data_IF_297929170785
#
_entry.id   IF_297929170785
#
_cell.length_a   1.000
_cell.length_b   1.000
_cell.length_c   1.000
_cell.angle_alpha   90.00
_cell.angle_beta   90.00
_cell.angle_gamma   90.00
#
_symmetry.space_group_name_H-M   'P 1'
#
loop_
_entity.id
_entity.type
_entity.pdbx_description
1 polymer ?
#
# COMPACT_ATOMS: atom_id res chain seq x y z
N UNK A 1 -64.74 -61.93 -39.44
CA UNK A 1 -63.91 -61.12 -40.23
C UNK A 1 -62.89 -60.88 -39.71
N UNK A 2 -61.84 -60.13 -40.08
CA UNK A 2 -60.58 -59.44 -39.78
C UNK A 2 -60.43 -59.02 -38.47
N UNK A 3 -59.34 -59.65 -37.71
CA UNK A 3 -58.37 -59.85 -37.75
C UNK A 3 -57.54 -57.97 -37.12
N UNK A 4 -56.50 -57.64 -36.17
CA UNK A 4 -55.38 -58.25 -36.21
C UNK A 4 -54.82 -57.83 -34.68
N UNK A 5 -53.61 -57.79 -33.85
CA UNK A 5 -52.97 -59.65 -33.74
C UNK A 5 -52.39 -58.56 -32.24
N UNK A 6 -51.53 -59.74 -31.17
CA UNK A 6 -50.82 -59.68 -30.54
C UNK A 6 -49.22 -60.44 -30.23
N UNK A 7 -48.43 -60.11 -29.37
CA UNK A 7 -47.15 -61.04 -29.34
C UNK A 7 -46.42 -60.12 -28.24
N UNK A 8 -46.04 -60.27 -26.89
CA UNK A 8 -44.76 -61.13 -26.94
C UNK A 8 -43.32 -60.41 -26.94
N UNK A 9 -42.53 -60.76 -26.21
CA UNK A 9 -41.80 -61.59 -24.90
C UNK A 9 -41.04 -60.79 -24.25
N UNK A 10 -40.89 -61.53 -22.86
CA UNK A 10 -39.28 -61.49 -22.34
C UNK A 10 -38.72 -60.44 -21.55
N UNK A 11 -37.85 -59.97 -20.96
CA UNK A 11 -37.17 -61.07 -20.02
C UNK A 11 -37.80 -61.06 -18.41
N UNK A 12 -37.44 -62.23 -18.29
CA UNK A 12 -37.37 -62.47 -16.35
C UNK A 12 -35.58 -62.95 -16.59
N UNK A 13 -35.55 -61.94 -15.68
CA UNK A 13 -33.83 -62.57 -15.00
C UNK A 13 -33.36 -61.67 -13.66
N UNK A 14 -32.23 -62.06 -13.26
CA UNK A 14 -31.65 -61.04 -12.04
C UNK A 14 -32.16 -60.71 -10.65
N UNK A 15 -32.65 -61.64 -10.14
CA UNK A 15 -32.17 -61.96 -8.90
C UNK A 15 -31.72 -63.02 -8.09
N UNK A 16 -30.50 -62.54 -7.52
CA UNK A 16 -29.59 -62.32 -6.52
C UNK A 16 -29.01 -61.75 -6.80
N UNK A 17 -28.05 -60.54 -6.93
CA UNK A 17 -27.01 -59.85 -7.27
C UNK A 17 -26.80 -58.62 -5.57
N UNK A 18 -27.79 -58.14 -5.26
CA UNK A 18 -28.41 -57.07 -4.58
C UNK A 18 -27.45 -56.99 -3.32
N UNK A 19 -27.63 -58.26 -2.58
CA UNK A 19 -27.14 -58.19 -0.74
C UNK A 19 -25.92 -58.86 -0.74
N UNK A 20 -24.98 -59.29 -1.76
CA UNK A 20 -23.34 -59.37 -1.29
C UNK A 20 -22.77 -57.65 -1.86
N UNK A 21 -22.87 -56.67 -1.80
CA UNK A 21 -22.48 -55.28 -2.37
C UNK A 21 -22.77 -54.38 -1.46
N UNK A 22 -23.01 -54.94 -0.02
CA UNK A 22 -23.08 -54.41 1.78
C UNK A 22 -22.46 -54.23 2.21
N UNK A 23 -21.46 -55.03 1.77
CA UNK A 23 -19.97 -55.50 2.92
C UNK A 23 -18.76 -54.95 2.04
N UNK A 24 -18.82 -54.63 1.09
CA UNK A 24 -17.13 -53.96 0.59
C UNK A 24 -17.45 -52.66 0.60
N UNK A 25 -18.09 -51.83 1.38
CA UNK A 25 -17.88 -50.21 1.66
C UNK A 25 -17.73 -49.57 3.26
N UNK A 26 -16.71 -50.02 3.32
CA UNK A 26 -16.12 -48.96 4.94
C UNK A 26 -14.76 -49.15 4.78
N UNK A 27 -13.57 -49.21 3.54
CA UNK A 27 -12.62 -48.29 3.74
C UNK A 27 -13.34 -46.92 4.64
N UNK A 28 -12.94 -46.45 5.51
CA UNK A 28 -12.79 -45.26 6.03
C UNK A 28 -11.47 -44.52 5.01
N UNK A 29 -11.41 -43.95 3.63
CA UNK A 29 -10.72 -42.53 3.13
C UNK A 29 -10.81 -41.75 3.92
N UNK A 30 -9.80 -41.70 4.68
CA UNK A 30 -9.18 -41.04 5.53
C UNK A 30 -8.68 -39.51 4.62
N UNK A 31 -9.39 -38.80 4.23
CA UNK A 31 -9.73 -37.46 3.25
C UNK A 31 -8.91 -37.23 4.84
N UNK A 32 -7.04 -37.06 4.15
CA UNK A 32 -6.35 -36.47 4.73
C UNK A 32 -6.88 -34.76 4.42
N UNK A 33 -7.16 -33.93 5.82
CA UNK A 33 -7.95 -32.37 6.11
C UNK A 33 -6.93 -31.92 5.08
N UNK A 34 -7.11 -31.31 3.41
CA UNK A 34 -6.32 -31.24 2.72
C UNK A 34 -6.00 -29.53 3.13
N UNK A 35 -4.12 -29.46 3.36
CA UNK A 35 -3.62 -28.04 4.18
C UNK A 35 -4.34 -27.20 3.40
N UNK A 36 -4.96 -26.12 4.00
CA UNK A 36 -5.73 -25.57 3.67
C UNK A 36 -5.43 -24.59 2.26
N UNK A 37 -5.70 -24.63 0.95
CA UNK A 37 -5.08 -24.38 -0.16
C UNK A 37 -4.95 -22.83 -0.32
N UNK A 38 -3.78 -22.32 -0.34
CA UNK A 38 -3.52 -20.94 -0.94
C UNK A 38 -2.27 -20.17 0.28
N UNK A 39 -1.78 -19.12 0.34
CA UNK A 39 -0.91 -18.91 1.08
C UNK A 39 -1.38 -18.29 2.35
N UNK A 40 -0.34 -18.76 3.31
CA UNK A 40 -0.37 -18.55 4.61
C UNK A 40 -0.13 -16.77 4.89
N UNK A 41 -0.79 -16.09 5.54
CA UNK A 41 -0.57 -14.76 5.72
C UNK A 41 -0.62 -14.04 6.86
N UNK A 42 0.57 -13.23 7.65
CA UNK A 42 0.76 -12.90 9.07
C UNK A 42 0.12 -11.42 8.74
N UNK A 43 -0.80 -11.54 9.78
CA UNK A 43 -1.05 -9.52 10.13
C UNK A 43 -0.41 -9.11 11.47
N UNK A 44 0.41 -8.37 11.01
CA UNK A 44 1.28 -7.38 12.19
C UNK A 44 0.16 -6.82 12.98
N UNK A 45 0.75 -6.54 14.50
CA UNK A 45 -0.03 -5.27 14.80
C UNK A 45 0.20 -3.61 13.91
N UNK A 46 -1.13 -3.07 14.11
CA UNK A 46 -1.33 -2.04 13.11
C UNK A 46 -0.26 -0.75 13.72
N UNK A 47 0.63 -0.50 13.15
CA UNK A 47 1.32 0.76 13.20
C UNK A 47 0.68 2.11 13.80
N UNK A 48 0.65 3.06 14.34
CA UNK A 48 0.14 4.31 14.63
C UNK A 48 1.18 5.05 14.04
N UNK A 49 0.89 6.18 13.26
CA UNK A 49 1.15 6.98 12.34
C UNK A 49 0.77 8.50 12.79
N UNK A 50 -0.71 8.63 13.63
CA UNK A 50 -1.31 9.42 13.93
C UNK A 50 -1.06 10.48 14.88
N UNK A 51 -0.58 9.48 16.04
CA UNK A 51 -0.77 10.06 17.45
C UNK A 51 -2.00 10.42 18.02
N UNK A 52 -2.92 9.64 17.63
CA UNK A 52 -4.29 9.45 18.60
C UNK A 52 -4.79 8.45 19.20
N UNK A 53 -5.50 8.52 19.81
CA UNK A 53 -5.93 7.40 20.97
C UNK A 53 -7.06 6.40 19.74
N UNK A 54 -7.05 5.52 18.93
CA UNK A 54 -7.21 5.37 18.46
C UNK A 54 -7.46 3.17 18.62
N UNK A 55 -8.93 3.19 18.19
CA UNK A 55 -9.09 1.34 18.35
C UNK A 55 -7.67 0.36 17.41
N UNK A 56 -7.02 0.50 17.31
CA UNK A 56 -5.90 -0.35 16.45
C UNK A 56 -6.01 -1.76 16.08
N UNK A 57 -6.61 -2.05 18.05
CA UNK A 57 -6.62 -3.89 18.01
C UNK A 57 -8.02 -4.03 17.15
N UNK A 58 -8.88 -3.04 17.29
CA UNK A 58 -10.64 -3.47 16.71
C UNK A 58 -10.07 -3.15 15.20
N UNK A 59 -9.54 -2.32 14.85
CA UNK A 59 -9.24 -2.00 13.08
C UNK A 59 -8.37 -3.20 12.42
N UNK A 60 -7.58 -3.47 13.20
CA UNK A 60 -6.85 -5.11 12.81
C UNK A 60 -7.72 -6.18 12.33
N UNK A 61 -8.64 -6.35 14.17
CA UNK A 61 -9.09 -7.56 14.09
C UNK A 61 -10.35 -7.60 13.03
N UNK A 62 -10.91 -6.54 12.93
CA UNK A 62 -12.11 -6.17 11.59
C UNK A 62 -11.54 -6.30 10.38
N UNK A 63 -10.40 -5.89 10.23
CA UNK A 63 -9.55 -6.65 8.37
C UNK A 63 -9.14 -7.80 8.77
N UNK A 64 -8.75 -8.52 9.32
CA UNK A 64 -7.88 -9.89 9.56
C UNK A 64 -9.37 -10.66 9.53
N UNK A 65 -10.64 -10.38 10.07
CA UNK A 65 -11.71 -11.33 10.22
C UNK A 65 -12.48 -11.27 8.26
N UNK A 66 -12.56 -10.12 8.18
CA UNK A 66 -12.73 -9.72 6.34
C UNK A 66 -11.84 -10.85 5.40
N UNK A 67 -10.81 -10.62 5.91
CA UNK A 67 -10.17 -11.71 4.87
C UNK A 67 -10.49 -13.36 4.92
N UNK A 68 -10.71 -13.39 6.38
CA UNK A 68 -10.91 -14.97 7.02
C UNK A 68 -12.37 -15.01 5.83
N UNK A 69 -12.95 -14.60 5.96
CA UNK A 69 -14.42 -14.71 5.58
C UNK A 69 -14.07 -14.84 3.66
N UNK A 70 -13.52 -14.28 3.92
CA UNK A 70 -13.36 -14.30 2.04
C UNK A 70 -12.22 -15.72 1.92
N UNK A 71 -11.89 -16.55 2.71
CA UNK A 71 -10.89 -17.35 2.48
C UNK A 71 -9.58 -17.35 2.02
N UNK A 72 -8.78 -16.00 3.01
CA UNK A 72 -7.46 -15.71 3.21
C UNK A 72 -6.98 -16.31 4.29
N UNK A 73 -6.16 -17.57 4.42
CA UNK A 73 -5.39 -17.79 5.37
C UNK A 73 -4.29 -16.97 5.88
N UNK A 74 -5.28 -16.76 7.25
CA UNK A 74 -4.16 -15.92 8.26
C UNK A 74 -3.65 -16.36 9.25
N UNK A 75 -2.89 -16.29 9.90
CA UNK A 75 -1.71 -16.81 11.07
C UNK A 75 -2.32 -16.82 12.24
N UNK A 76 -2.84 -17.41 13.09
CA UNK A 76 -3.20 -16.88 14.99
C UNK A 76 -2.67 -16.42 15.60
N UNK A 77 -2.62 -15.32 15.91
CA UNK A 77 -2.66 -13.87 16.90
C UNK A 77 -1.61 -14.64 18.04
N UNK A 78 -1.90 -16.03 19.06
CA UNK A 78 -1.17 -16.64 19.88
C UNK A 78 0.06 -16.90 19.17
N UNK A 79 0.41 -17.09 17.71
CA UNK A 79 1.66 -17.97 17.64
C UNK A 79 2.04 -16.87 16.63
N UNK A 80 1.33 -15.63 15.75
CA UNK A 80 1.93 -14.72 15.28
C UNK A 80 2.64 -13.82 16.96
N UNK A 81 2.59 -14.08 18.43
CA UNK A 81 2.80 -13.34 19.24
C UNK A 81 3.61 -14.01 19.88
N UNK A 82 3.68 -15.24 19.51
CA UNK A 82 4.56 -15.79 19.99
C UNK A 82 6.32 -16.21 19.34
N UNK A 83 5.69 -16.17 18.02
CA UNK A 83 6.89 -15.90 17.13
C UNK A 83 7.45 -14.64 17.00
N UNK A 84 6.91 -13.20 17.31
CA UNK A 84 7.45 -12.22 17.37
C UNK A 84 8.22 -11.83 18.90
N UNK A 85 7.98 -12.63 19.70
CA UNK A 85 8.43 -12.59 20.75
C UNK A 85 9.81 -13.54 20.50
N UNK A 86 9.78 -14.88 20.00
CA UNK A 86 10.65 -15.51 20.42
C UNK A 86 12.01 -14.95 18.78
N UNK A 87 11.73 -14.04 17.62
CA UNK A 87 11.94 -13.13 16.70
C UNK A 87 12.68 -11.98 17.19
N UNK A 88 12.24 -11.68 18.37
CA UNK A 88 12.60 -10.53 19.14
C UNK A 88 12.19 -8.95 18.44
N UNK A 89 11.13 -9.31 17.33
CA UNK A 89 10.30 -8.18 16.36
C UNK A 89 9.85 -7.08 17.33
N UNK A 90 10.15 -6.20 17.26
CA UNK A 90 9.92 -4.71 18.25
C UNK A 90 9.18 -3.65 17.26
N UNK A 91 9.82 -3.83 15.94
CA UNK A 91 9.10 -2.79 15.19
C UNK A 91 7.87 -3.78 13.98
N UNK A 92 7.01 -3.05 13.60
CA UNK A 92 5.69 -3.36 12.54
C UNK A 92 5.33 -2.59 11.24
N UNK A 93 6.12 -1.62 11.40
CA UNK A 93 5.69 -0.55 9.77
C UNK A 93 6.94 -0.80 8.98
N UNK A 94 7.46 -2.07 8.87
CA UNK A 94 8.32 -2.77 7.73
C UNK A 94 8.47 -4.45 7.98
N UNK A 95 9.17 -4.87 7.05
CA UNK A 95 10.10 -6.13 7.05
C UNK A 95 11.20 -6.23 6.74
N UNK A 96 11.91 -6.26 7.37
CA UNK A 96 13.45 -6.77 6.92
C UNK A 96 13.93 -7.91 6.37
N UNK A 97 15.24 -7.98 5.91
CA UNK A 97 15.91 -9.19 5.55
C UNK A 97 15.54 -11.17 6.54
N UNK A 98 16.07 -10.29 7.57
CA UNK A 98 15.87 -11.31 8.82
C UNK A 98 14.96 -11.82 8.78
N UNK A 99 13.21 -11.13 9.60
CA UNK A 99 12.40 -11.50 9.62
C UNK A 99 11.48 -11.95 8.49
N UNK A 100 11.86 -11.06 7.62
CA UNK A 100 11.88 -12.17 5.99
C UNK A 100 11.93 -13.26 6.21
N UNK A 101 12.81 -13.15 5.97
CA UNK A 101 13.58 -14.71 5.61
C UNK A 101 13.06 -15.89 7.32
N UNK A 102 12.89 -15.44 8.48
CA UNK A 102 12.81 -16.01 9.68
C UNK A 102 11.05 -16.31 9.79
N UNK A 103 10.37 -15.59 8.86
CA UNK A 103 8.81 -15.84 8.73
C UNK A 103 8.98 -17.12 7.35
N UNK A 104 9.52 -17.12 6.81
CA UNK A 104 9.09 -18.40 5.77
C UNK A 104 9.98 -19.46 6.09
N UNK A 105 11.00 -19.37 6.19
CA UNK A 105 11.87 -20.33 6.77
C UNK A 105 11.26 -21.83 8.34
N UNK A 106 10.80 -20.40 9.18
CA UNK A 106 10.27 -20.96 10.86
C UNK A 106 9.11 -20.99 10.94
N UNK A 107 8.33 -20.36 10.47
CA UNK A 107 6.93 -20.16 10.30
C UNK A 107 5.93 -20.46 9.40
N UNK A 108 6.37 -21.27 8.43
CA UNK A 108 5.74 -21.09 6.96
C UNK A 108 5.04 -20.41 6.51
N UNK A 109 5.09 -19.00 6.94
CA UNK A 109 4.37 -17.74 6.61
C UNK A 109 4.28 -17.53 5.17
N UNK A 110 3.72 -17.27 4.09
CA UNK A 110 4.35 -16.70 2.69
C UNK A 110 4.22 -15.46 2.53
N UNK A 111 3.56 -14.39 3.71
CA UNK A 111 3.56 -13.09 3.13
C UNK A 111 3.06 -12.38 4.53
N UNK A 112 3.48 -10.86 4.79
CA UNK A 112 2.87 -10.70 6.02
C UNK A 112 2.18 -9.18 5.60
N UNK A 113 1.09 -9.18 5.96
CA UNK A 113 0.28 -7.43 5.67
C UNK A 113 0.42 -7.17 6.89
N UNK A 114 1.07 -5.31 6.82
CA UNK A 114 1.49 -4.51 7.52
C UNK A 114 0.26 -3.57 7.36
N UNK A 115 -0.07 -2.62 8.12
CA UNK A 115 -1.02 -1.47 8.49
C UNK A 115 -0.60 -0.46 9.07
N UNK A 116 -0.75 0.75 8.78
CA UNK A 116 -0.46 1.84 9.76
C UNK A 116 -1.70 2.68 9.26
N UNK A 117 -2.03 3.57 10.34
CA UNK A 117 -3.03 4.38 10.99
C UNK A 117 -2.51 5.48 10.59
N UNK A 118 -2.38 6.33 9.02
CA UNK A 118 -2.37 7.79 8.79
C UNK A 118 -2.55 8.39 9.71
N UNK A 119 -3.53 8.63 9.59
CA UNK A 119 -4.75 9.73 10.36
C UNK A 119 -5.91 9.12 11.38
N UNK A 120 -6.56 9.96 12.09
CA UNK A 120 -8.17 8.97 13.04
C UNK A 120 -8.36 10.71 13.87
N UNK A 121 -9.53 11.13 13.47
CA UNK A 121 -10.09 12.04 14.20
C UNK A 121 -11.65 11.61 14.88
N UNK A 122 -12.11 11.39 16.38
CA UNK A 122 -13.08 10.74 16.34
C UNK A 122 -14.39 12.38 16.49
N UNK A 123 -13.89 13.46 16.62
CA UNK A 123 -14.27 14.50 16.44
C UNK A 123 -15.51 14.75 15.05
N UNK A 124 -16.56 14.76 15.37
CA UNK A 124 -18.00 15.03 14.23
C UNK A 124 -17.47 16.00 13.34
N UNK A 125 -17.92 15.80 11.66
CA UNK A 125 -17.73 14.63 11.44
C UNK A 125 -16.37 14.17 11.31
N UNK A 126 -15.95 12.46 11.92
CA UNK A 126 -14.96 11.91 12.21
C UNK A 126 -13.95 11.85 10.55
N UNK A 127 -12.70 11.60 10.86
CA UNK A 127 -11.63 11.25 9.50
C UNK A 127 -11.15 10.15 10.26
N UNK A 128 -10.53 9.45 8.89
CA UNK A 128 -9.77 8.36 9.05
C UNK A 128 -8.79 8.24 7.92
N UNK A 129 -7.60 7.75 7.98
CA UNK A 129 -6.61 7.54 6.92
C UNK A 129 -5.94 6.26 6.95
N UNK A 130 -5.63 5.54 6.12
CA UNK A 130 -5.02 4.29 6.50
C UNK A 130 -4.64 3.61 5.16
N UNK A 131 -3.35 2.98 5.65
CA UNK A 131 -2.52 2.34 4.22
C UNK A 131 -2.07 1.32 4.85
N UNK A 132 -2.13 0.11 3.47
CA UNK A 132 -1.79 -1.38 4.02
C UNK A 132 -1.18 -1.90 2.60
N UNK A 133 -0.31 -2.93 3.49
CA UNK A 133 0.34 -3.54 1.80
C UNK A 133 1.30 -5.14 2.24
N UNK A 134 0.59 -6.08 1.46
CA UNK A 134 1.50 -7.22 1.32
C UNK A 134 2.76 -7.02 1.16
N UNK A 135 3.30 -8.12 1.76
CA UNK A 135 4.85 -8.38 1.58
C UNK A 135 5.41 -9.88 1.46
N UNK A 136 5.73 -10.25 0.56
CA UNK A 136 6.14 -11.64 -0.10
C UNK A 136 6.94 -11.97 1.06
N UNK A 137 7.46 -12.85 1.97
CA UNK A 137 8.64 -13.39 2.77
C UNK A 137 9.32 -14.30 2.00
N UNK A 138 10.70 -14.47 2.47
CA UNK A 138 11.49 -15.37 1.83
C UNK A 138 12.97 -14.20 1.84
N UNK A 139 14.21 -14.51 1.39
CA UNK A 139 15.50 -13.74 1.29
C UNK A 139 15.62 -12.62 0.61
N UNK A 140 14.06 -12.10 -0.48
CA UNK A 140 14.27 -10.85 -0.83
C UNK A 140 12.81 -10.90 -0.76
N UNK A 141 12.47 -9.82 0.66
CA UNK A 141 10.86 -9.93 0.44
C UNK A 141 10.52 -8.13 -0.85
N UNK A 142 9.05 -8.89 -1.64
CA UNK A 142 8.45 -7.94 -2.68
C UNK A 142 7.00 -7.43 -2.15
N UNK A 143 7.18 -6.55 -2.58
CA UNK A 143 5.45 -5.42 -2.09
C UNK A 143 4.87 -6.31 -3.42
N UNK A 144 3.69 -7.02 -2.80
CA UNK A 144 2.71 -8.05 -3.78
C UNK A 144 1.30 -6.98 -3.80
N UNK A 145 0.97 -6.18 -3.42
CA UNK A 145 0.10 -5.11 -3.35
C UNK A 145 0.03 -4.30 -1.86
N UNK A 146 -0.17 -2.63 -2.53
CA UNK A 146 -0.15 -1.87 -1.64
C UNK A 146 -1.48 -0.66 -1.99
N UNK A 147 -2.18 -0.26 -0.92
CA UNK A 147 -2.92 0.54 -0.86
C UNK A 147 -3.45 1.58 0.21
N UNK A 148 -4.13 2.63 -0.35
CA UNK A 148 -4.46 3.71 1.05
C UNK A 148 -5.69 4.30 0.40
N UNK A 149 -6.38 4.48 2.01
CA UNK A 149 -7.57 4.88 1.73
C UNK A 149 -8.03 6.64 2.95
N UNK A 150 -8.28 7.77 2.53
CA UNK A 150 -8.78 8.43 3.31
C UNK A 150 -10.12 8.73 2.98
N UNK A 151 -11.09 8.84 4.10
CA UNK A 151 -12.50 8.95 4.36
C UNK A 151 -12.65 10.26 5.41
N UNK A 152 -13.42 11.43 4.98
CA UNK A 152 -14.43 12.10 6.20
C UNK A 152 -16.02 11.45 6.17
N UNK A 153 -16.47 11.98 6.97
CA UNK A 153 -17.84 11.54 7.39
C UNK A 153 -18.41 12.65 6.78
N UNK A 154 -18.18 13.86 6.00
CA UNK A 154 -18.32 14.51 5.38
C UNK A 154 -18.26 14.15 3.95
N UNK A 155 -17.77 13.34 3.56
CA UNK A 155 -17.11 13.10 2.24
C UNK A 155 -18.57 13.18 1.48
N UNK A 156 -19.81 12.54 1.48
CA UNK A 156 -21.05 12.32 1.46
C UNK A 156 -21.90 12.58 1.92
N UNK A 157 -22.40 14.36 2.09
CA UNK A 157 -23.68 14.82 2.61
C UNK A 157 -24.65 14.25 1.82
N UNK A 158 -25.14 14.28 0.96
CA UNK A 158 -26.38 14.16 0.19
C UNK A 158 -27.40 15.44 0.57
N UNK A 159 -28.49 15.11 0.44
CA UNK A 159 -29.52 16.07 0.46
C UNK A 159 -29.65 16.10 2.03
N UNK A 160 -29.54 17.49 2.26
CA UNK A 160 -30.02 18.35 3.80
C UNK A 160 -29.09 17.15 4.53
N UNK A 161 -27.89 17.04 4.20
CA UNK A 161 -27.14 16.48 5.21
C UNK A 161 -27.05 14.80 5.69
N UNK A 162 -28.23 14.43 4.94
CA UNK A 162 -28.69 12.71 5.69
C UNK A 162 -27.52 11.74 5.30
N UNK A 163 -26.56 11.78 4.50
CA UNK A 163 -25.68 11.40 4.03
C UNK A 163 -24.29 11.02 5.23
N UNK A 164 -24.27 12.42 5.73
CA UNK A 164 -23.13 12.61 7.09
C UNK A 164 -23.36 11.01 7.90
N UNK A 165 -21.92 10.47 8.05
CA UNK A 165 -21.50 9.58 8.50
C UNK A 165 -20.94 10.42 10.27
N UNK A 166 -21.44 10.54 11.34
CA UNK A 166 -20.83 11.13 12.51
C UNK A 166 -20.28 9.60 13.70
N UNK A 167 -20.57 8.63 13.69
CA UNK A 167 -20.11 7.63 13.86
C UNK A 167 -18.50 7.31 13.49
N UNK A 168 -17.06 7.59 14.23
CA UNK A 168 -16.22 7.02 13.89
C UNK A 168 -16.02 5.48 13.57
N UNK A 169 -17.06 4.80 13.97
CA UNK A 169 -17.15 3.15 13.89
C UNK A 169 -17.73 3.09 12.06
N UNK A 170 -18.30 3.52 12.40
CA UNK A 170 -18.95 3.36 10.98
C UNK A 170 -18.01 4.03 9.94
N UNK A 171 -16.98 4.92 10.04
CA UNK A 171 -16.46 5.30 8.74
C UNK A 171 -15.20 4.76 8.86
N UNK A 172 -14.21 4.19 9.72
CA UNK A 172 -13.59 3.18 9.73
C UNK A 172 -13.27 1.60 9.31
N UNK A 173 -14.75 1.23 9.51
CA UNK A 173 -15.62 -0.17 9.25
C UNK A 173 -15.42 0.52 7.48
N UNK A 174 -15.97 1.18 6.91
CA UNK A 174 -16.19 1.11 5.34
C UNK A 174 -14.87 2.12 4.93
N UNK A 175 -13.44 2.09 5.58
CA UNK A 175 -12.10 2.35 4.99
C UNK A 175 -11.68 0.87 4.99
N UNK A 176 -11.94 0.01 6.05
CA UNK A 176 -11.36 -1.66 6.14
C UNK A 176 -12.18 -2.27 4.53
N UNK A 177 -13.54 -1.98 4.62
CA UNK A 177 -14.44 -2.61 3.87
C UNK A 177 -13.16 -2.52 1.85
N UNK A 178 -13.67 -0.82 1.81
CA UNK A 178 -12.15 -0.80 0.78
C UNK A 178 -11.04 -1.26 0.69
N UNK A 179 -10.17 -1.20 1.82
CA UNK A 179 -8.52 -1.69 1.56
C UNK A 179 -8.61 -3.08 1.50
N UNK A 180 -9.71 -4.38 2.32
CA UNK A 180 -9.93 -5.54 1.84
C UNK A 180 -10.46 -5.70 0.22
N UNK A 181 -11.37 -4.80 0.04
CA UNK A 181 -11.71 -5.54 -0.97
C UNK A 181 -10.49 -5.35 -1.95
N UNK A 182 -9.97 -4.31 -2.02
CA UNK A 182 -8.86 -3.70 -3.18
C UNK A 182 -7.52 -5.32 -2.98
N UNK A 183 -7.52 -5.17 -1.84
CA UNK A 183 -6.64 -6.71 -1.89
C UNK A 183 -7.18 -7.99 -2.52
N UNK A 184 -8.32 -8.32 -1.85
CA UNK A 184 -9.32 -9.31 -2.20
C UNK A 184 -9.22 -9.61 -4.25
N UNK A 185 -9.25 -8.33 -4.58
CA UNK A 185 -9.33 -8.08 -6.58
C UNK A 185 -7.85 -8.37 -6.59
N UNK A 186 -7.39 -8.04 -5.84
CA UNK A 186 -5.47 -8.16 -6.15
C UNK A 186 -5.25 -9.75 -6.67
N UNK A 187 -5.86 -10.57 -5.12
CA UNK A 187 -5.53 -11.69 -4.64
C UNK A 187 -6.10 -13.13 -5.94
N UNK A 188 -7.64 -12.18 -6.29
CA UNK A 188 -8.00 -12.98 -7.63
C UNK A 188 -7.21 -12.71 -8.74
N UNK A 189 -6.09 -11.63 -8.92
CA UNK A 189 -5.96 -12.00 -10.47
C UNK A 189 -6.11 -10.67 -11.13
N UNK A 190 -7.56 -10.17 -10.47
CA UNK A 190 -8.01 -8.78 -11.17
C UNK A 190 -7.70 -7.14 -11.05
N UNK A 191 -6.79 -7.21 -12.34
CA UNK A 191 -5.93 -5.77 -12.82
C UNK A 191 -6.95 -4.90 -12.80
N UNK A 192 -7.22 -4.23 -11.71
CA UNK A 192 -7.60 -2.75 -11.93
C UNK A 192 -6.81 -1.77 -12.69
N UNK A 193 -7.47 -0.67 -13.55
CA UNK A 193 -6.70 0.36 -14.46
C UNK A 193 -6.53 1.00 -13.54
N UNK A 194 -4.62 1.77 -13.45
CA UNK A 194 -3.91 2.87 -12.79
C UNK A 194 -4.84 3.83 -12.78
N UNK A 195 -5.69 4.51 -12.01
CA UNK A 195 -6.36 5.69 -12.19
C UNK A 195 -6.11 6.73 -12.62
N UNK A 196 -5.81 7.59 -13.82
CA UNK A 196 -5.53 8.59 -14.44
C UNK A 196 -5.21 9.91 -13.58
N UNK A 197 -4.31 10.48 -13.41
CA UNK A 197 -3.86 11.83 -12.92
C UNK A 197 -4.28 13.31 -13.36
N UNK A 198 -5.18 13.74 -12.25
CA UNK A 198 -5.41 15.42 -12.52
C UNK A 198 -4.90 16.35 -12.60
N UNK A 199 -5.40 17.50 -13.79
CA UNK A 199 -4.12 18.13 -13.69
C UNK A 199 -3.93 19.66 -13.07
N UNK A 200 -5.17 19.48 -11.86
CA UNK A 200 -4.64 20.16 -10.51
C UNK A 200 -3.77 20.14 -9.55
N UNK A 201 -3.70 18.70 -10.06
CA UNK A 201 -2.35 17.94 -9.16
C UNK A 201 -1.23 18.01 -9.96
N UNK A 202 -0.80 18.53 -10.80
CA UNK A 202 0.32 19.14 -11.69
C UNK A 202 1.44 19.56 -10.57
N UNK A 203 2.29 19.10 -10.53
CA UNK A 203 3.73 19.53 -9.61
C UNK A 203 3.99 21.22 -10.14
N UNK A 204 4.02 22.08 -9.15
CA UNK A 204 4.14 23.68 -9.39
C UNK A 204 5.95 23.37 -9.96
N UNK A 205 7.05 22.39 -9.79
CA UNK A 205 8.55 22.85 -10.00
C UNK A 205 8.77 21.30 -10.60
N UNK A 206 8.80 20.81 -11.81
CA UNK A 206 9.42 19.26 -12.11
C UNK A 206 10.86 19.71 -13.02
N UNK A 207 11.86 19.24 -12.38
CA UNK A 207 12.90 18.88 -13.42
C UNK A 207 13.15 17.67 -13.71
N UNK A 208 14.07 17.24 -14.80
CA UNK A 208 14.01 16.06 -15.63
C UNK A 208 15.42 16.20 -16.55
N UNK A 209 16.60 15.34 -15.81
CA UNK A 209 17.41 15.39 -16.70
C UNK A 209 17.49 14.35 -17.67
N UNK A 210 17.24 13.21 -17.30
CA UNK A 210 17.45 11.81 -18.07
C UNK A 210 15.61 11.14 -18.59
N UNK A 211 15.61 10.97 -19.37
CA UNK A 211 14.59 9.96 -19.55
C UNK A 211 15.07 8.39 -19.41
N UNK A 212 13.77 7.85 -18.95
CA UNK A 212 13.45 6.23 -18.23
C UNK A 212 12.99 5.35 -19.29
N UNK A 213 13.96 4.52 -19.31
CA UNK A 213 13.46 3.32 -20.68
C UNK A 213 12.26 2.73 -20.58
N UNK A 214 11.17 2.81 -20.72
CA UNK A 214 9.79 2.06 -20.22
C UNK A 214 9.99 0.91 -20.49
N UNK A 215 10.80 0.40 -21.31
CA UNK A 215 11.38 -1.41 -21.65
C UNK A 215 11.75 -1.84 -20.18
N UNK A 216 12.39 -1.43 -19.14
CA UNK A 216 13.34 -1.49 -17.92
C UNK A 216 13.09 -1.25 -16.76
N UNK A 217 12.25 -2.40 -16.19
CA UNK A 217 11.92 -2.21 -14.68
C UNK A 217 13.11 -1.97 -14.10
N UNK A 218 13.09 -1.29 -13.21
CA UNK A 218 14.53 0.02 -12.59
C UNK A 218 14.36 -0.27 -10.96
N UNK A 219 15.26 -1.11 -10.36
CA UNK A 219 15.26 -1.33 -8.92
C UNK A 219 15.54 0.54 -8.06
N UNK A 220 14.57 0.27 -7.32
CA UNK A 220 14.43 1.80 -6.50
C UNK A 220 14.28 1.71 -4.75
N UNK A 221 15.11 2.30 -4.41
CA UNK A 221 15.05 2.94 -2.81
C UNK A 221 14.44 3.89 -2.14
N UNK A 222 13.00 3.81 -1.65
CA UNK A 222 12.58 5.25 -1.02
C UNK A 222 13.32 5.18 0.47
N UNK A 223 13.80 6.31 0.60
CA UNK A 223 14.64 6.84 1.68
C UNK A 223 13.27 7.34 2.69
N UNK A 224 13.51 7.67 4.01
CA UNK A 224 13.06 8.03 4.82
C UNK A 224 13.08 9.97 4.83
N UNK A 225 12.02 10.40 4.31
CA UNK A 225 11.85 11.80 3.98
C UNK A 225 12.51 12.64 5.26
N UNK A 226 13.29 13.75 5.00
CA UNK A 226 13.22 14.89 6.18
C UNK A 226 11.88 15.40 6.53
N UNK A 227 11.39 15.20 7.71
CA UNK A 227 10.45 16.64 8.39
C UNK A 227 10.45 17.46 8.61
N UNK A 228 10.10 18.71 7.96
CA UNK A 228 10.17 20.12 8.75
C UNK A 228 8.66 20.54 9.16
N UNK A 229 7.72 19.69 8.62
CA UNK A 229 6.04 19.77 9.05
C UNK A 229 5.77 19.60 10.55
N UNK A 230 4.80 20.26 11.04
CA UNK A 230 4.28 20.40 12.88
C UNK A 230 4.23 18.76 12.91
N UNK A 231 3.73 18.23 11.99
CA UNK A 231 2.97 16.89 12.16
C UNK A 231 4.43 15.32 11.95
N UNK A 232 4.67 15.13 13.52
CA UNK A 232 5.62 13.92 13.65
C UNK A 232 6.31 13.19 12.62
N UNK A 233 5.12 12.00 11.88
CA UNK A 233 5.27 10.62 11.06
C UNK A 233 5.14 11.45 9.56
N UNK A 234 5.19 12.52 9.52
CA UNK A 234 4.63 13.34 8.19
C UNK A 234 5.74 12.63 6.93
N UNK A 235 6.85 12.79 7.34
CA UNK A 235 8.12 11.66 6.66
C UNK A 235 7.80 10.88 6.28
N UNK A 236 7.39 9.37 7.04
CA UNK A 236 6.84 8.42 7.31
C UNK A 236 5.68 7.87 6.37
N UNK A 237 4.69 9.25 6.17
CA UNK A 237 3.71 8.70 5.70
C UNK A 237 3.97 8.83 4.13
N UNK A 238 4.25 9.77 3.87
CA UNK A 238 4.70 10.54 2.34
C UNK A 238 5.60 9.64 1.97
N UNK A 239 6.69 8.89 2.26
CA UNK A 239 7.36 7.07 2.10
C UNK A 239 6.37 6.61 1.81
N UNK A 240 5.14 6.20 2.38
CA UNK A 240 4.29 4.54 2.01
C UNK A 240 3.42 5.74 1.18
N UNK A 241 3.16 6.81 0.68
CA UNK A 241 2.34 7.18 -0.80
C UNK A 241 3.07 6.96 -1.31
N UNK A 242 4.64 7.36 -1.71
CA UNK A 242 5.66 7.29 -3.05
C UNK A 242 5.69 5.60 -3.28
N UNK A 243 5.68 4.85 -2.25
CA UNK A 243 5.71 3.61 -2.36
C UNK A 243 5.00 2.86 -2.76
N UNK A 244 3.74 3.39 -2.32
CA UNK A 244 2.04 2.82 -3.26
C UNK A 244 2.57 3.38 -4.74
N UNK A 245 2.62 4.41 -4.90
CA UNK A 245 2.19 4.86 -6.07
C UNK A 245 3.27 4.04 -7.19
N UNK A 246 4.85 3.63 -6.84
CA UNK A 246 5.83 3.69 -7.37
C UNK A 246 5.33 1.66 -7.87
N UNK A 247 5.15 1.12 -6.53
CA UNK A 247 4.77 -0.39 -6.79
C UNK A 247 3.47 -0.37 -7.69
N UNK A 248 2.17 0.59 -7.82
CA UNK A 248 1.12 0.59 -8.40
C UNK A 248 1.90 0.79 -10.30
N UNK A 249 2.60 1.64 -10.39
CA UNK A 249 3.62 2.06 -11.84
C UNK A 249 4.00 0.42 -12.73
N UNK A 250 3.84 -0.82 -11.87
CA UNK A 250 5.12 -1.52 -12.12
C UNK A 250 6.36 -1.18 -13.06
N UNK A 251 6.45 -0.06 -13.81
CA UNK A 251 7.92 0.13 -14.28
C UNK A 251 9.09 0.13 -12.81
N UNK A 252 8.39 0.30 -11.75
CA UNK A 252 10.16 0.16 -10.62
C UNK A 252 9.76 -1.41 -10.11
N UNK A 253 10.90 -2.35 -9.80
CA UNK A 253 10.69 -3.08 -8.59
C UNK A 253 11.67 -1.70 -7.03
N UNK A 254 10.62 -2.04 -6.13
CA UNK A 254 10.50 -1.72 -5.02
C UNK A 254 10.89 -1.91 -3.71
N UNK A 255 12.21 -1.66 -3.15
CA UNK A 255 13.28 -2.17 -2.18
C UNK A 255 11.78 -1.78 -0.80
N UNK A 256 11.69 -2.72 -0.21
CA UNK A 256 10.71 -2.10 1.28
C UNK A 256 10.87 -1.61 2.27
N UNK A 257 10.32 -0.49 3.15
CA UNK A 257 10.86 -0.29 3.57
C UNK A 257 11.87 -0.54 4.98
N UNK A 258 11.11 -1.45 5.50
CA UNK A 258 11.75 -2.38 6.52
C UNK A 258 13.42 -2.88 6.68
N UNK A 259 13.51 -3.42 4.84
CA UNK A 259 14.88 -3.73 4.02
C UNK A 259 15.68 -2.27 4.31
N UNK A 260 15.37 -1.18 4.22
CA UNK A 260 15.88 -0.02 3.86
C UNK A 260 16.24 0.52 5.34
N UNK A 261 14.94 0.38 6.25
CA UNK A 261 15.55 1.24 7.53
C UNK A 261 16.10 -0.23 8.25
N UNK A 262 16.51 -1.14 8.17
CA UNK A 262 17.26 -2.12 8.47
C UNK A 262 18.74 -1.99 8.56
N UNK A 263 18.72 -2.27 7.02
CA UNK A 263 20.40 -1.47 6.87
C UNK A 263 20.98 0.07 6.90
N UNK A 264 19.93 0.68 6.90
CA UNK A 264 20.36 1.72 8.05
C UNK A 264 20.93 1.93 9.18
N UNK A 265 19.98 1.14 10.07
CA UNK A 265 20.48 0.69 11.35
C UNK A 265 21.64 0.16 11.29
N UNK A 266 21.86 -0.72 10.71
CA UNK A 266 23.12 -1.66 10.56
C UNK A 266 24.31 -1.45 10.34
N UNK A 267 24.36 -0.05 9.18
CA UNK A 267 25.19 1.17 8.78
C UNK A 267 25.21 2.12 10.30
N UNK A 268 24.44 2.32 10.57
CA UNK A 268 24.50 3.55 12.02
C UNK A 268 23.96 4.80 10.92
N UNK A 269 23.00 4.79 10.19
CA UNK A 269 22.77 6.04 9.03
C UNK A 269 21.91 7.06 10.12
N UNK A 270 21.77 8.63 10.24
CA UNK A 270 21.00 9.03 10.99
C UNK A 270 20.97 10.27 10.27
N UNK A 271 19.95 10.65 10.15
CA UNK A 271 19.09 11.51 9.02
C UNK A 271 18.72 12.83 10.01
N UNK A 272 20.17 13.54 10.21
CA UNK A 272 19.62 14.87 10.95
C UNK A 272 19.03 16.17 10.00
N UNK A 273 19.36 16.40 8.87
CA UNK A 273 18.98 17.27 7.96
C UNK A 273 18.91 16.49 7.06
N UNK A 274 18.26 15.53 6.68
CA UNK A 274 18.06 14.72 5.19
C UNK A 274 19.62 13.72 5.28
N UNK A 275 19.75 13.33 4.03
CA UNK A 275 20.47 12.67 3.39
C UNK A 275 21.53 13.28 2.60
N UNK A 276 22.79 12.76 2.75
CA UNK A 276 23.92 13.85 2.15
C UNK A 276 24.41 12.85 0.93
N UNK A 277 24.85 13.33 -0.38
CA UNK A 277 25.31 12.30 -1.38
C UNK A 277 26.37 11.22 -1.05
N UNK A 278 27.06 11.35 -0.07
CA UNK A 278 28.52 10.21 0.14
C UNK A 278 27.21 9.41 0.77
N UNK A 279 26.45 9.40 1.62
CA UNK A 279 25.70 8.34 2.67
C UNK A 279 24.66 7.73 1.47
N UNK A 280 24.09 8.58 0.64
CA UNK A 280 22.60 7.93 -0.21
C UNK A 280 23.60 7.34 -1.41
N UNK A 281 24.98 7.46 -1.83
CA UNK A 281 25.52 6.74 -2.67
C UNK A 281 26.08 5.27 -1.62
N UNK A 282 26.40 5.55 -0.63
CA UNK A 282 26.78 4.16 0.14
C UNK A 282 25.89 3.16 0.38
N UNK A 283 24.92 3.78 0.56
CA UNK A 283 23.17 3.56 1.14
C UNK A 283 22.82 2.43 -0.42
N UNK A 284 23.18 3.19 -1.71
CA UNK A 284 22.79 2.79 -2.98
C UNK A 284 24.04 1.25 -3.05
N UNK A 285 24.96 1.68 -2.93
CA UNK A 285 25.43 0.30 -3.60
C UNK A 285 25.53 -0.44 -2.68
N UNK A 286 24.86 -0.68 -1.52
CA UNK A 286 24.68 -1.59 0.12
C UNK A 286 23.64 -2.42 -0.48
N UNK A 287 22.14 -1.20 -1.16
CA UNK A 287 20.43 -1.86 -1.17
C UNK A 287 20.85 -2.97 -2.82
N UNK A 288 22.03 -2.45 -3.89
CA UNK A 288 22.25 -3.15 -5.13
C UNK A 288 21.11 -2.21 -5.74
N UNK A 289 20.52 -1.33 -5.68
CA UNK A 289 19.66 -0.26 -6.35
C UNK A 289 20.05 0.62 -7.39
N UNK A 290 19.42 0.78 -8.90
CA UNK A 290 19.60 1.83 -9.76
C UNK A 290 19.18 2.73 -9.31
N UNK A 291 17.84 3.15 -8.90
CA UNK A 291 17.94 4.29 -8.05
C UNK A 291 17.63 4.08 -6.69
N UNK A 292 18.07 5.65 -6.09
CA UNK A 292 17.43 6.20 -4.86
C UNK A 292 16.30 7.65 -5.02
N UNK A 293 15.23 7.12 -4.40
CA UNK A 293 14.53 8.33 -3.59
C UNK A 293 13.97 9.17 -2.27
N UNK A 294 14.85 10.30 -2.25
CA UNK A 294 14.66 11.07 -0.91
C UNK A 294 13.49 12.08 -1.26
N UNK A 295 13.31 12.66 -0.08
CA UNK A 295 12.25 13.60 -0.38
C UNK A 295 12.51 14.27 0.93
N UNK A 296 11.53 15.95 1.71
CA UNK A 296 11.41 16.26 2.27
C UNK A 296 9.90 17.03 2.38
N UNK A 297 9.29 17.08 3.70
CA UNK A 297 7.90 17.20 3.66
C UNK A 297 8.04 19.41 4.65
N UNK A 298 7.25 19.67 3.88
CA UNK A 298 7.27 21.22 4.43
C UNK A 298 6.20 21.38 5.15
N UNK A 299 5.06 20.60 4.65
CA UNK A 299 3.53 20.95 5.74
C UNK A 299 2.63 19.47 4.98
N UNK A 300 1.98 18.86 6.03
CA UNK A 300 0.99 17.56 5.81
C UNK A 300 0.32 17.78 7.15
N UNK A 301 -0.87 18.81 6.73
CA UNK A 301 -1.45 18.83 7.97
C UNK A 301 -3.49 18.20 7.20
N UNK A 302 -3.56 17.74 8.26
CA UNK A 302 -4.97 16.77 8.18
C UNK A 302 -6.04 18.22 9.33
N UNK A 303 -6.98 18.85 8.63
CA UNK A 303 -7.84 19.89 9.62
C UNK A 303 -9.16 18.97 10.26
N UNK A 304 -9.33 19.16 11.58
CA UNK A 304 -10.84 18.56 11.95
C UNK A 304 -12.10 19.18 11.24
N UNK A 305 -12.89 18.33 10.83
CA UNK A 305 -13.90 18.62 10.07
C UNK A 305 -14.96 20.02 10.39
N UNK A 306 -14.86 20.91 9.53
CA UNK A 306 -15.16 22.55 9.94
C UNK A 306 -14.27 23.38 9.74
N UNK A 307 -12.88 22.99 10.50
CA UNK A 307 -11.93 23.62 10.80
C UNK A 307 -11.45 24.02 9.85
N UNK A 308 -11.04 23.90 9.04
CA UNK A 308 -10.15 24.45 7.79
C UNK A 308 -10.15 23.04 6.25
N UNK A 309 -9.11 23.26 5.71
CA UNK A 309 -9.07 22.21 4.66
C UNK A 309 -7.45 21.30 4.57
N UNK A 310 -7.21 20.32 4.55
CA UNK A 310 -5.88 19.71 3.96
C UNK A 310 -5.05 20.30 3.47
N UNK A 311 -4.01 19.96 3.67
CA UNK A 311 -2.71 20.67 2.95
C UNK A 311 -1.26 19.72 3.16
N UNK A 312 -0.50 19.72 1.49
CA UNK A 312 0.36 19.08 1.10
C UNK A 312 1.21 19.82 0.61
N UNK A 313 2.34 19.86 1.14
CA UNK A 313 3.99 20.51 0.32
C UNK A 313 5.11 19.47 0.91
N UNK A 314 6.18 19.61 -0.39
CA UNK A 314 6.85 18.31 -0.38
C UNK A 314 7.86 18.76 -1.79
N UNK A 315 8.77 18.61 -1.04
CA UNK A 315 10.36 18.44 -2.26
C UNK A 315 10.36 16.95 -2.61
N UNK A 316 10.71 16.29 -4.12
CA UNK A 316 11.14 14.78 -3.96
C UNK A 316 12.40 14.98 -5.12
N UNK A 317 13.30 14.26 -4.80
CA UNK A 317 14.52 13.96 -5.95
C UNK A 317 14.68 12.24 -6.30
N UNK A 318 15.31 12.00 -7.41
CA UNK A 318 15.73 11.00 -7.69
C UNK A 318 16.96 10.65 -8.15
N UNK A 319 18.01 9.84 -7.23
CA UNK A 319 18.70 9.95 -7.43
C UNK A 319 19.52 8.84 -8.16
N UNK A 320 20.74 8.69 -9.28
CA UNK A 320 21.50 7.26 -10.30
C UNK A 320 22.25 7.37 -9.45
N UNK A 321 22.80 5.47 -8.84
CA UNK A 321 23.76 4.84 -8.19
C UNK A 321 25.16 5.11 -9.49
N UNK A 322 24.70 4.78 -10.62
CA UNK A 322 26.03 4.50 -11.74
C UNK A 322 26.54 6.49 -12.21
N UNK A 323 25.77 7.57 -12.17
CA UNK A 323 26.13 8.78 -12.33
C UNK A 323 26.78 9.57 -11.17
N UNK A 324 26.04 9.24 -10.20
CA UNK A 324 25.49 9.99 -8.74
C UNK A 324 24.98 10.88 -8.79
N UNK A 325 24.17 11.36 -9.57
CA UNK A 325 23.58 12.59 -9.94
C UNK A 325 22.33 12.48 -9.91
N UNK A 326 21.50 13.82 -9.81
CA UNK A 326 19.72 13.93 -9.10
C UNK A 326 19.66 14.02 -10.65
N UNK A 327 18.68 12.92 -10.95
CA UNK A 327 18.23 12.79 -12.48
C UNK A 327 16.78 13.05 -12.83
N UNK A 328 16.37 13.12 -11.98
CA UNK A 328 14.71 14.08 -11.60
C UNK A 328 14.59 14.65 -10.33
N UNK A 329 13.96 15.84 -10.11
CA UNK A 329 13.34 16.34 -8.74
C UNK A 329 12.05 17.09 -8.97
N UNK A 330 11.41 17.43 -7.87
CA UNK A 330 10.51 18.15 -7.57
C UNK A 330 9.95 18.48 -6.68
N UNK A 331 8.88 20.32 -6.51
CA UNK A 331 8.31 20.62 -5.34
C UNK A 331 6.68 20.55 -5.78
N UNK A 332 6.01 20.46 -5.23
CA UNK A 332 4.70 20.16 -5.49
C UNK A 332 4.17 20.54 -3.89
N UNK A 333 3.01 22.30 -4.11
CA UNK A 333 2.25 22.09 -2.93
C UNK A 333 0.55 22.18 -3.42
N UNK A 334 -0.01 21.44 -2.74
CA UNK A 334 -1.71 21.08 -2.98
C UNK A 334 -2.71 21.82 -1.89
N UNK A 335 -3.66 22.52 -2.14
CA UNK A 335 -4.74 22.46 -0.64
C UNK A 335 -5.79 21.80 -1.21
N UNK A 336 -6.73 20.87 -0.02
CA UNK A 336 -8.27 20.08 -0.38
C UNK A 336 -9.20 20.84 -1.29
N UNK A 337 -8.80 22.49 -1.56
CA UNK A 337 -10.05 23.58 -2.66
C UNK A 337 -9.20 23.65 -3.70
N UNK A 338 -8.43 22.64 -4.18
CA UNK A 338 -7.78 23.46 -5.32
C UNK A 338 -8.54 22.86 -6.52
N UNK A 339 -9.09 23.58 -7.40
CA UNK A 339 -9.89 22.52 -8.19
C UNK A 339 -11.14 22.28 -8.10
N UNK A 340 -11.90 23.05 -6.93
CA UNK A 340 -13.23 23.00 -6.35
C UNK A 340 -14.40 23.85 -7.31
N UNK A 341 -15.30 23.71 -7.71
CA UNK A 341 -16.19 24.35 -8.21
C UNK A 341 -17.49 24.64 -7.42
N UNK A 342 -18.70 24.87 -7.45
CA UNK A 342 -19.38 25.55 -7.02
C UNK A 342 -20.44 24.22 -6.29
N UNK A 343 -20.32 24.65 -5.16
CA UNK A 343 -21.30 23.71 -4.15
C UNK A 343 -20.20 22.37 -3.43
N UNK A 344 -18.86 22.74 -3.15
CA UNK A 344 -17.79 22.03 -2.80
C UNK A 344 -17.26 21.06 -3.76
N UNK A 345 -18.17 20.96 -5.34
CA UNK A 345 -17.44 19.73 -5.82
C UNK A 345 -16.37 19.67 -6.16
N UNK A 346 -15.61 18.55 -6.06
CA UNK A 346 -14.09 17.60 -6.12
C UNK A 346 -13.91 18.25 -5.13
N UNK A 347 -14.17 18.89 -3.95
CA UNK A 347 -13.62 19.14 -2.88
C UNK A 347 -12.32 17.73 -2.24
N UNK A 348 -11.23 17.90 -1.19
CA UNK A 348 -10.55 16.97 -1.35
C UNK A 348 -10.69 17.41 0.45
N UNK A 349 -11.05 16.40 1.62
CA UNK A 349 -11.39 16.25 2.85
C UNK A 349 -10.21 16.07 3.75
N UNK A 350 -9.51 15.42 3.42
CA UNK A 350 -7.93 14.43 3.77
C UNK A 350 -6.40 14.92 3.34
N UNK A 351 -5.54 14.84 3.69
CA UNK A 351 -4.11 15.27 3.55
C UNK A 351 -3.89 13.82 2.92
N UNK A 352 -4.42 12.59 3.25
CA UNK A 352 -4.03 11.12 2.57
C UNK A 352 -4.93 11.77 0.89
N UNK A 353 -6.07 11.95 0.99
CA UNK A 353 -6.51 12.04 -0.66
C UNK A 353 -6.26 12.92 -1.60
N UNK A 354 -5.44 14.33 -0.39
CA UNK A 354 -4.82 14.82 -1.79
C UNK A 354 -3.72 14.27 -2.11
N UNK A 355 -2.47 13.97 -1.56
CA UNK A 355 -1.34 13.55 -1.57
C UNK A 355 -1.33 12.11 -2.30
N UNK A 356 -2.20 11.69 -2.33
CA UNK A 356 -2.80 10.59 -3.76
C UNK A 356 -3.01 11.12 -4.91
N UNK A 357 -3.49 12.18 -4.66
CA UNK A 357 -3.61 13.29 -6.22
C UNK A 357 -2.72 13.41 -6.43
N UNK A 358 -1.68 14.04 -5.36
CA UNK A 358 -0.16 14.76 -6.06
C UNK A 358 0.37 13.34 -6.19
N UNK A 359 0.88 12.43 -5.96
CA UNK A 359 1.70 11.40 -6.26
C UNK A 359 1.87 10.45 -7.37
N UNK A 360 0.25 10.49 -7.89
CA UNK A 360 -0.31 10.33 -9.07
C UNK A 360 0.37 10.94 -10.55
N UNK A 361 -0.03 12.44 -9.84
CA UNK A 361 0.53 13.71 -11.05
C UNK A 361 2.20 13.60 -11.28
N UNK A 362 2.81 13.38 -10.02
CA UNK A 362 4.08 12.91 -9.94
C UNK A 362 4.44 11.62 -10.65
N UNK A 363 3.76 11.20 -10.68
CA UNK A 363 4.19 9.62 -11.57
C UNK A 363 3.76 9.92 -13.44
N UNK A 364 2.86 10.36 -13.42
CA UNK A 364 2.58 10.81 -15.11
C UNK A 364 3.45 11.93 -15.37
N UNK A 365 3.96 12.61 -14.49
CA UNK A 365 4.91 13.63 -15.04
C UNK A 365 6.52 13.18 -14.87
N UNK A 366 6.86 12.28 -14.50
CA UNK A 366 8.15 11.16 -14.85
C UNK A 366 7.94 10.29 -15.58
N UNK A 367 6.97 10.10 -16.03
CA UNK A 367 6.35 8.28 -17.16
C UNK A 367 6.30 9.14 -18.22
N UNK A 368 4.92 9.74 -18.15
CA UNK A 368 4.21 9.95 -19.63
C UNK A 368 4.31 11.62 -20.17
N UNK A 369 5.14 12.26 -19.53
CA UNK A 369 5.14 13.54 -20.02
C UNK A 369 6.54 14.37 -20.82
N UNK A 370 6.88 13.65 -22.05
CA UNK A 370 7.95 14.01 -22.57
C UNK A 370 8.35 15.37 -22.88
N UNK A 371 6.88 16.73 -22.88
CA UNK A 371 7.45 17.54 -23.54
C UNK A 371 7.19 18.98 -22.62
N UNK A 372 8.02 19.49 -22.07
CA UNK A 372 7.40 20.93 -22.14
C UNK A 372 7.76 21.35 -20.56
N UNK A 373 8.91 20.26 -20.34
CA UNK A 373 9.63 21.32 -19.10
C UNK A 373 10.63 22.02 -19.94
N UNK A 374 11.07 23.22 -19.20
CA UNK A 374 12.08 23.70 -19.67
C UNK A 374 13.35 23.18 -19.66
N UNK A 375 14.29 22.97 -21.09
CA UNK A 375 15.39 23.10 -21.09
C UNK A 375 16.06 24.36 -20.78
N UNK A 376 16.84 24.69 -19.77
CA UNK A 376 17.67 25.78 -19.73
C UNK A 376 18.41 25.04 -18.38
N UNK A 377 19.72 24.05 -18.27
CA UNK A 377 20.49 24.02 -17.40
C UNK A 377 21.84 24.84 -18.18
N UNK A 378 22.23 26.10 -17.80
CA UNK A 378 23.87 26.39 -17.54
C UNK A 378 24.01 25.34 -16.24
N UNK A 379 25.20 24.46 -15.78
CA UNK A 379 25.67 23.69 -15.23
C UNK A 379 24.67 23.87 -13.77
N UNK A 380 24.05 24.30 -13.18
CA UNK A 380 23.09 24.26 -12.14
C UNK A 380 24.27 23.79 -11.05
N UNK A 381 24.51 24.76 -9.75
CA UNK A 381 25.15 24.02 -9.02
C UNK A 381 24.23 23.36 -8.06
N UNK A 382 24.92 22.15 -7.16
CA UNK A 382 23.90 21.47 -6.41
C UNK A 382 22.99 22.25 -5.35
N UNK A 383 23.82 23.57 -4.55
CA UNK A 383 23.12 24.51 -4.08
C UNK A 383 22.17 25.69 -4.44
N UNK A 384 22.44 25.95 -6.05
CA UNK A 384 21.34 26.43 -6.63
C UNK A 384 19.78 25.44 -7.17
N UNK A 385 20.27 24.42 -7.34
CA UNK A 385 19.14 23.23 -6.90
C UNK A 385 18.57 22.72 -5.90
N UNK A 386 19.28 23.02 -4.97
CA UNK A 386 18.80 22.49 -3.52
C UNK A 386 17.95 24.22 -2.76
N UNK A 387 18.55 25.64 -3.66
CA UNK A 387 18.06 26.43 -3.16
C UNK A 387 16.70 26.83 -3.70
N UNK A 388 16.13 26.36 -4.88
CA UNK A 388 15.21 26.41 -5.76
C UNK A 388 14.17 25.00 -4.72
N UNK A 389 14.53 24.01 -4.56
CA UNK A 389 13.70 22.78 -3.72
C UNK A 389 13.59 22.88 -2.11
N UNK A 390 14.23 23.83 -1.68
CA UNK A 390 15.11 23.69 -0.15
C UNK A 390 14.08 25.79 0.27
N UNK A 391 13.37 26.07 -0.76
CA UNK A 391 12.27 27.17 -0.91
C UNK A 391 11.00 26.87 -0.10
N UNK A 392 10.40 27.97 0.94
CA UNK A 392 9.43 27.26 1.15
C UNK A 392 8.09 28.40 0.46
#
# INVERSE_FOLDING_TARGET
MISSRSCSNRLLALLPLVLLLLAAGCARLSVEAGRPSGPLVAVYPMEDLSGADAPLAAMRSGFTERLRQNGVRIMDEADLRRFMEQQRIRYTGGLDLETSAAFKAKAGVDAVLIMSLEYYSDVSPPKVSLVARLVATGEKPEILWMDSVGMAGDDAPGILGIGIVEDPSVLWNRALDRLSGSLLHKLAGEEAPAPGWERRFKPKEAYRFMELDPRRRYSVAVLPFFNESDRTNAGEIMVLHVVKQLVSSKAFAVLEPGVIRGKMLAMRIIMQNGISLPAADLLANNLETDFILTGRVFEYRDMPSGSGKPRVDFSLQLLERSSKMVIWATKSRNTGDDGVFFYDWRRVSTANVLTEGMMRAFLGVMVEETREVKLTPPRMSQEELERILMSP
#
